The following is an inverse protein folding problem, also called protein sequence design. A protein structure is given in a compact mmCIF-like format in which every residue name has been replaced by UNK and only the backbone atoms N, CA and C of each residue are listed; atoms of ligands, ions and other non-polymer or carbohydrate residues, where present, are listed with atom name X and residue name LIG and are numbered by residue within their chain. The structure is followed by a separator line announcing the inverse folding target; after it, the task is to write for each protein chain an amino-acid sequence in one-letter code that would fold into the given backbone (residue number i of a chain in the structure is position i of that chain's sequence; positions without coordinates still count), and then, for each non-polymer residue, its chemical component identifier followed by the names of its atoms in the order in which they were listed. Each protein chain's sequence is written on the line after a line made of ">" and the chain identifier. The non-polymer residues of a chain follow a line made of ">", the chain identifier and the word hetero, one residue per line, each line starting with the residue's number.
data_IF_198990507807
#
_entry.id   IF_198990507807
#
_cell.length_a   1.000
_cell.length_b   1.000
_cell.length_c   1.000
_cell.angle_alpha   90.00
_cell.angle_beta   90.00
_cell.angle_gamma   90.00
#
_symmetry.space_group_name_H-M   'P 1'
#
loop_
_entity.id
_entity.type
_entity.pdbx_description
1 polymer ?
#
# COMPACT_ATOMS: atom_id res chain seq x y z
N UNK A 1 -8.76 -3.30 -8.37
CA UNK A 1 -9.58 -2.81 -9.31
C UNK A 1 -8.59 -1.47 -9.55
N UNK A 2 -8.62 -1.65 -11.18
CA UNK A 2 -7.62 -0.51 -12.17
C UNK A 2 -8.54 0.70 -11.49
N UNK A 3 -9.82 1.09 -11.47
CA UNK A 3 -10.65 2.79 -11.38
C UNK A 3 -9.84 3.16 -10.01
N UNK A 4 -10.10 1.95 -8.64
CA UNK A 4 -9.75 2.33 -7.26
C UNK A 4 -7.76 2.96 -7.64
N UNK A 5 -7.08 2.42 -8.01
CA UNK A 5 -6.57 2.57 -7.67
C UNK A 5 -5.23 4.00 -8.91
N UNK A 6 -6.32 3.97 -10.17
CA UNK A 6 -6.49 5.15 -11.02
C UNK A 6 -6.44 6.51 -10.27
N UNK A 7 -7.80 6.36 -9.20
CA UNK A 7 -8.50 7.80 -8.41
C UNK A 7 -6.70 7.48 -7.32
N UNK A 8 -5.99 7.05 -6.95
CA UNK A 8 -5.37 6.80 -5.82
C UNK A 8 -4.28 7.73 -6.61
N UNK A 9 -3.76 7.57 -7.52
CA UNK A 9 -2.58 8.02 -8.75
C UNK A 9 -2.89 9.57 -8.80
N UNK A 10 -4.18 9.93 -9.44
CA UNK A 10 -4.46 11.34 -9.24
C UNK A 10 -4.67 12.01 -7.99
N UNK A 11 -4.81 11.48 -6.93
CA UNK A 11 -4.66 12.00 -5.83
C UNK A 11 -3.15 12.02 -5.50
N UNK A 12 -2.63 11.53 -5.06
CA UNK A 12 -0.95 11.57 -5.16
C UNK A 12 -0.27 12.08 -5.88
N UNK A 13 -0.64 12.52 -7.43
CA UNK A 13 0.00 13.84 -8.37
C UNK A 13 -0.52 14.96 -7.50
N UNK A 14 -1.66 15.17 -6.95
CA UNK A 14 -2.26 16.34 -6.69
C UNK A 14 -1.49 16.96 -5.41
N UNK A 15 -0.82 15.57 -4.40
CA UNK A 15 -0.19 15.69 -3.95
C UNK A 15 0.95 16.01 -3.60
N UNK A 16 1.77 16.04 -5.11
CA UNK A 16 3.09 15.89 -5.76
C UNK A 16 4.12 14.65 -5.02
N UNK A 17 3.32 13.53 -4.96
CA UNK A 17 4.12 12.48 -4.50
C UNK A 17 4.56 11.50 -5.68
N UNK A 18 5.42 11.00 -5.59
CA UNK A 18 6.28 10.45 -7.02
C UNK A 18 6.58 9.26 -6.42
N UNK A 19 6.58 8.63 -5.41
CA UNK A 19 7.31 7.42 -5.07
C UNK A 19 6.39 7.03 -4.06
N UNK A 20 6.11 5.38 -3.59
CA UNK A 20 5.26 5.08 -2.69
C UNK A 20 6.01 3.65 -2.45
N UNK A 21 5.79 3.37 -1.22
CA UNK A 21 6.24 1.71 -0.37
C UNK A 21 5.15 0.98 -0.74
N UNK A 22 4.99 -0.54 -1.54
CA UNK A 22 4.34 -1.32 -1.28
C UNK A 22 4.78 -2.29 -0.46
N UNK A 23 3.49 -2.52 0.41
CA UNK A 23 4.10 -3.23 1.86
C UNK A 23 3.27 -4.36 1.55
N UNK A 24 3.79 -5.20 1.21
CA UNK A 24 3.46 -6.94 1.26
C UNK A 24 3.65 -8.57 2.20
N UNK A 25 2.50 -8.18 3.00
CA UNK A 25 2.97 -9.11 4.35
C UNK A 25 3.26 -10.28 3.97
N UNK A 26 4.18 -10.89 5.32
CA UNK A 26 4.74 -12.39 4.67
C UNK A 26 3.48 -13.11 5.20
N UNK A 27 2.29 -13.13 5.54
CA UNK A 27 1.05 -13.86 5.34
C UNK A 27 0.61 -14.51 4.08
N UNK A 28 1.49 -14.65 2.65
CA UNK A 28 1.00 -15.11 1.96
C UNK A 28 1.50 -17.12 1.61
N UNK A 29 0.23 -17.78 1.85
CA UNK A 29 0.53 -18.95 1.72
C UNK A 29 0.54 -19.57 0.26
N UNK A 30 2.04 -20.81 0.60
CA UNK A 30 2.35 -20.94 -0.41
C UNK A 30 1.62 -21.13 -1.77
N UNK A 31 0.20 -21.45 -1.56
CA UNK A 31 -0.50 -21.64 -3.14
C UNK A 31 -1.13 -20.70 -3.65
N UNK A 32 -1.08 -19.36 -3.03
CA UNK A 32 -1.21 -17.82 -3.30
C UNK A 32 -0.11 -17.17 -3.70
N UNK A 33 1.09 -17.32 -3.18
CA UNK A 33 2.13 -16.77 -3.62
C UNK A 33 1.98 -16.08 -4.90
N UNK A 34 1.67 -17.20 -5.88
CA UNK A 34 1.92 -16.57 -7.58
C UNK A 34 1.16 -15.51 -7.49
N UNK A 35 0.15 -16.03 -7.40
CA UNK A 35 -1.21 -15.21 -7.65
C UNK A 35 -1.10 -13.83 -7.06
N UNK A 36 -0.64 -13.35 -5.71
CA UNK A 36 0.12 -12.63 -4.91
C UNK A 36 0.94 -12.06 -5.80
N UNK A 37 1.93 -12.05 -6.40
CA UNK A 37 3.50 -11.46 -6.72
C UNK A 37 2.62 -11.18 -8.30
N UNK A 38 1.67 -11.17 -8.70
CA UNK A 38 1.29 -10.81 -10.21
C UNK A 38 0.70 -10.04 -9.79
N UNK A 39 -0.33 -9.80 -8.84
CA UNK A 39 -1.25 -8.88 -8.95
C UNK A 39 -0.24 -7.76 -8.40
N UNK A 40 0.99 -8.05 -7.01
CA UNK A 40 1.60 -7.15 -6.84
C UNK A 40 2.48 -6.16 -8.31
N UNK A 41 2.92 -7.44 -9.06
CA UNK A 41 3.31 -6.36 -10.39
C UNK A 41 2.54 -5.64 -11.03
N UNK A 42 1.35 -5.73 -11.52
CA UNK A 42 0.37 -5.10 -11.94
C UNK A 42 0.12 -4.19 -11.24
N UNK A 43 -0.06 -3.99 -9.83
CA UNK A 43 0.31 -2.46 -9.23
C UNK A 43 1.21 -1.70 -9.38
N UNK A 44 2.46 -2.22 -9.27
CA UNK A 44 3.66 -1.97 -9.58
C UNK A 44 3.74 -0.63 -10.86
N UNK A 45 3.51 -1.69 -11.97
CA UNK A 45 3.78 -1.65 -13.01
C UNK A 45 2.48 0.13 -13.38
N UNK A 46 1.54 -0.36 -12.93
CA UNK A 46 0.19 0.89 -13.12
C UNK A 46 0.87 2.57 -12.29
N UNK A 47 1.57 1.98 -11.11
CA UNK A 47 2.10 3.27 -10.69
C UNK A 47 3.17 4.02 -11.36
N UNK A 48 4.32 2.79 -12.07
CA UNK A 48 5.39 3.47 -12.69
C UNK A 48 4.92 3.74 -14.08
N UNK A 49 4.08 3.19 -14.82
CA UNK A 49 3.73 4.16 -15.73
C UNK A 49 3.20 5.07 -15.87
N UNK A 50 2.89 5.79 -14.56
CA UNK A 50 2.30 7.09 -14.29
C UNK A 50 3.15 7.86 -13.73
N UNK A 51 4.81 7.10 -13.80
CA UNK A 51 5.84 8.01 -12.88
C UNK A 51 5.42 8.36 -11.57
N UNK A 52 5.34 7.36 -11.02
CA UNK A 52 5.16 7.02 -9.40
C UNK A 52 6.18 5.73 -8.86
N UNK A 53 7.30 6.00 -8.86
CA UNK A 53 7.90 5.12 -8.65
C UNK A 53 7.83 3.96 -7.39
N UNK A 54 8.11 2.95 -7.75
CA UNK A 54 7.62 1.59 -6.49
C UNK A 54 8.70 0.95 -6.21
N UNK A 55 8.57 1.41 -4.46
CA UNK A 55 9.20 0.67 -3.49
C UNK A 55 9.36 -1.05 -2.88
N UNK A 56 9.38 -2.08 -3.19
CA UNK A 56 8.78 -3.24 -2.69
C UNK A 56 9.45 -3.73 -1.47
N UNK A 57 8.62 -3.65 -0.45
CA UNK A 57 8.64 -4.22 0.91
C UNK A 57 7.81 -5.78 1.50
N UNK A 58 9.27 -6.45 0.70
CA UNK A 58 8.98 -7.92 1.15
C UNK A 58 9.01 -8.90 2.14
N UNK A 59 8.31 -9.35 2.63
CA UNK A 59 8.60 -10.69 3.57
C UNK A 59 9.30 -9.61 5.12
N UNK A 60 8.69 -8.56 5.49
CA UNK A 60 9.11 -7.54 6.49
C UNK A 60 8.76 -8.39 7.49
N UNK A 61 9.35 -7.85 9.12
CA UNK A 61 8.12 -8.45 10.18
C UNK A 61 6.97 -7.39 10.25
N UNK A 62 5.68 -8.11 10.57
CA UNK A 62 4.47 -7.28 10.60
C UNK A 62 4.70 -6.25 11.53
N UNK A 63 5.12 -5.97 12.44
CA UNK A 63 5.27 -5.00 13.81
C UNK A 63 6.24 -3.98 12.87
N UNK A 64 7.16 -4.18 12.28
CA UNK A 64 7.85 -3.48 11.40
C UNK A 64 7.09 -2.58 10.48
N UNK A 65 6.05 -3.16 9.73
CA UNK A 65 5.01 -3.22 8.49
C UNK A 65 3.66 -2.11 9.31
N UNK A 66 3.63 -2.40 10.30
CA UNK A 66 2.74 -1.52 11.42
C UNK A 66 2.90 -0.42 11.24
N UNK A 67 4.63 -0.49 11.98
CA UNK A 67 4.88 0.82 12.31
C UNK A 67 5.02 1.58 11.12
N UNK A 68 5.85 1.29 10.38
CA UNK A 68 6.09 1.76 8.83
C UNK A 68 4.83 2.52 8.06
N UNK A 69 3.73 1.60 8.40
CA UNK A 69 1.73 2.16 7.87
C UNK A 69 1.62 3.32 9.06
N UNK A 70 1.34 3.00 9.97
CA UNK A 70 1.03 4.00 10.96
C UNK A 70 1.65 5.58 11.30
N UNK A 71 2.84 5.47 10.85
CA UNK A 71 3.83 6.64 11.23
C UNK A 71 4.08 7.14 9.91
N UNK A 72 3.49 6.63 8.31
CA UNK A 72 3.28 7.21 7.06
C UNK A 72 3.04 8.32 7.36
N UNK A 73 3.24 9.11 6.44
CA UNK A 73 2.35 10.73 5.71
C UNK A 73 0.66 10.06 5.71
N UNK A 74 0.87 9.36 4.59
CA UNK A 74 -0.14 8.97 3.51
C UNK A 74 -0.30 7.51 3.73
N UNK A 75 -1.42 6.99 3.19
CA UNK A 75 -2.05 5.56 3.49
C UNK A 75 -2.97 4.81 2.51
N UNK A 76 -2.87 4.27 1.59
CA UNK A 76 -3.66 3.74 0.65
C UNK A 76 -3.95 2.62 1.13
N UNK A 77 -5.56 2.72 1.11
CA UNK A 77 -6.34 0.88 2.04
C UNK A 77 -6.26 0.34 0.69
N UNK A 78 -5.72 -1.06 1.06
CA UNK A 78 -5.80 -1.66 -0.05
C UNK A 78 -7.59 -2.71 0.41
N UNK A 79 -7.68 -2.84 1.55
CA UNK A 79 -8.45 -3.72 1.37
C UNK A 79 -7.89 -5.10 3.00
N UNK A 80 -8.73 -5.79 3.11
CA UNK A 80 -8.46 -6.85 4.14
C UNK A 80 -7.85 -6.21 5.99
N UNK A 81 -8.07 -7.54 6.41
CA UNK A 81 -8.10 -7.38 8.26
C UNK A 81 -6.86 -6.01 8.63
N UNK A 82 -5.68 -6.20 7.66
CA UNK A 82 -4.49 -5.76 8.24
C UNK A 82 -4.64 -3.64 8.02
N UNK A 83 -5.20 -4.29 7.02
CA UNK A 83 -5.39 -2.03 6.43
C UNK A 83 -6.51 -1.57 7.40
N UNK A 84 -7.02 -2.67 7.82
CA UNK A 84 -8.48 -2.14 8.78
C UNK A 84 -7.85 -1.72 10.11
N UNK A 85 -7.05 -2.54 10.35
CA UNK A 85 -6.11 -2.26 11.87
C UNK A 85 -5.53 -0.82 11.79
N UNK A 86 -4.47 -0.75 10.43
CA UNK A 86 -3.77 0.66 10.43
C UNK A 86 -4.55 2.16 10.36
N UNK A 87 -6.15 1.69 9.46
CA UNK A 87 -6.79 2.66 9.54
C UNK A 87 -7.27 3.00 10.71
N UNK A 88 -7.38 2.20 11.71
CA UNK A 88 -8.31 2.66 13.37
C UNK A 88 -7.00 3.12 14.01
N UNK A 89 -5.72 2.90 13.89
CA UNK A 89 -4.67 2.76 14.39
C UNK A 89 -4.56 4.71 14.15
N UNK A 90 -4.31 4.76 12.85
CA UNK A 90 -4.23 6.10 12.11
C UNK A 90 -4.97 6.84 12.84
N UNK A 91 -6.47 6.78 12.68
CA UNK A 91 -7.85 7.52 13.30
C UNK A 91 -7.58 7.72 14.93
N UNK A 92 -6.90 7.10 15.87
CA UNK A 92 -6.43 7.42 16.63
C UNK A 92 -5.49 8.23 17.29
N UNK A 93 -4.58 8.21 16.28
CA UNK A 93 -3.24 9.24 16.13
C UNK A 93 -3.64 10.40 15.39
N UNK A 94 -4.66 10.91 15.02
CA UNK A 94 -5.38 12.03 14.32
C UNK A 94 -4.90 12.41 13.19
N UNK A 95 -4.15 11.06 12.19
CA UNK A 95 -3.55 10.84 11.45
C UNK A 95 -4.48 10.99 10.42
N UNK A 96 -4.71 11.17 8.34
CA UNK A 96 -5.24 10.73 7.56
C UNK A 96 -5.05 9.35 7.54
N UNK A 97 -6.97 8.54 7.91
CA UNK A 97 -6.65 7.19 8.02
C UNK A 97 -6.14 6.83 6.81
N UNK A 98 -6.75 6.68 5.60
CA UNK A 98 -6.47 6.88 4.17
C UNK A 98 -6.64 7.75 2.77
N UNK A 99 -5.68 8.02 2.22
CA UNK A 99 -5.68 8.81 0.62
C UNK A 99 -7.61 7.98 0.15
#
# INVERSE_FOLDING_TARGET
>A
NKKYFNDKIIKLKNLNINKIYIIAGAHIKYNQYKNSSLYIDLIKNLFEDNKIKCILLLKNNPDYDILLSVNAKNFINTGGGFSKLIIEIRHEMNKLPSL
#
